data_IF_747738393943
#
_entry.id   IF_747738393943
#
_cell.length_a   1.000
_cell.length_b   1.000
_cell.length_c   1.000
_cell.angle_alpha   90.00
_cell.angle_beta   90.00
_cell.angle_gamma   90.00
#
_symmetry.space_group_name_H-M   'P 1'
#
loop_
_entity.id
_entity.type
_entity.pdbx_description
1 polymer ?
#
# COMPACT_ATOMS: atom_id res chain seq x y z
N UNK A 1 18.66 15.93 -20.01
CA UNK A 1 18.11 15.50 -19.10
C UNK A 1 16.44 16.14 -18.60
N UNK A 2 15.42 15.85 -18.68
CA UNK A 2 13.94 16.34 -18.66
C UNK A 2 13.43 15.20 -17.35
N UNK A 3 12.18 15.97 -16.51
CA UNK A 3 11.97 15.50 -15.53
C UNK A 3 10.19 15.68 -15.87
N UNK A 4 9.96 14.60 -15.63
CA UNK A 4 7.95 14.92 -15.57
C UNK A 4 7.26 14.59 -14.26
N UNK A 5 6.44 15.33 -13.68
CA UNK A 5 5.80 15.29 -12.60
C UNK A 5 4.21 15.55 -12.41
N UNK A 6 3.41 14.92 -12.03
CA UNK A 6 2.04 15.11 -11.76
C UNK A 6 1.48 15.20 -10.35
N UNK A 7 0.36 15.52 -10.43
CA UNK A 7 -0.45 15.28 -8.98
C UNK A 7 -1.77 14.97 -9.13
N UNK A 8 -2.44 14.01 -8.19
CA UNK A 8 -3.73 13.83 -8.62
C UNK A 8 -4.28 13.97 -7.23
N UNK A 9 -4.21 15.46 -6.59
CA UNK A 9 -5.08 14.88 -5.46
C UNK A 9 -6.58 14.45 -4.70
N UNK A 10 -7.29 14.53 -6.14
CA UNK A 10 -8.48 14.32 -6.00
C UNK A 10 -9.01 12.79 -6.35
N UNK A 11 -8.09 11.96 -5.51
CA UNK A 11 -8.40 10.49 -5.47
C UNK A 11 -9.64 10.07 -4.87
N UNK A 12 -10.37 9.58 -5.46
CA UNK A 12 -11.98 8.75 -5.00
C UNK A 12 -11.53 7.30 -4.94
N UNK A 13 -10.62 6.61 -5.38
CA UNK A 13 -10.31 4.71 -5.57
C UNK A 13 -11.70 4.55 -5.34
N UNK A 14 -12.29 3.61 -4.64
CA UNK A 14 -13.75 2.90 -4.49
C UNK A 14 -14.91 4.01 -3.55
N UNK A 15 -14.37 5.09 -3.21
CA UNK A 15 -15.00 5.95 -2.38
C UNK A 15 -16.13 6.40 -3.29
N UNK A 16 -17.48 7.29 -2.77
CA UNK A 16 -17.96 7.99 -3.28
C UNK A 16 -17.39 9.81 -3.25
N UNK A 17 -17.18 10.01 -2.22
CA UNK A 17 -15.78 10.68 -1.81
C UNK A 17 -14.70 10.95 -2.01
N UNK A 18 -14.47 12.50 -2.06
CA UNK A 18 -12.43 12.69 -2.65
C UNK A 18 -12.20 11.80 -1.11
N UNK A 19 -11.31 10.97 -1.51
CA UNK A 19 -9.94 10.62 -0.17
C UNK A 19 -8.73 11.13 -0.34
N UNK A 20 -8.58 11.48 -1.24
CA UNK A 20 -7.15 12.09 -1.71
C UNK A 20 -6.02 11.11 -1.58
N UNK A 21 -4.95 11.67 -1.69
CA UNK A 21 -3.31 11.01 -1.77
C UNK A 21 -2.18 11.35 -0.74
N UNK A 22 -1.45 10.62 0.28
CA UNK A 22 -1.06 10.80 1.13
C UNK A 22 0.20 12.20 0.76
N UNK A 23 1.01 11.55 -0.66
CA UNK A 23 1.65 12.83 -0.72
C UNK A 23 1.26 14.13 -0.99
N UNK A 24 0.15 14.45 -1.31
CA UNK A 24 -1.03 15.67 -1.48
C UNK A 24 -0.69 16.46 0.01
N UNK A 25 0.00 15.88 1.25
CA UNK A 25 -0.01 16.09 2.11
C UNK A 25 1.51 17.24 2.24
N UNK A 26 2.28 16.63 1.16
CA UNK A 26 3.78 17.18 1.17
C UNK A 26 4.04 17.94 0.27
N UNK A 27 3.03 17.66 -0.94
CA UNK A 27 3.37 18.75 -1.97
C UNK A 27 2.08 19.78 -2.67
N UNK A 28 1.73 20.44 -2.84
CA UNK A 28 0.73 21.21 -3.06
C UNK A 28 0.16 20.85 -4.35
N UNK A 29 1.27 20.85 -4.99
CA UNK A 29 1.38 21.00 -6.67
C UNK A 29 2.30 19.77 -7.72
N UNK A 30 2.51 20.00 -8.60
CA UNK A 30 3.47 18.96 -9.46
C UNK A 30 4.60 19.62 -9.97
N UNK A 31 4.84 21.03 -9.67
CA UNK A 31 5.78 22.19 -10.01
C UNK A 31 6.62 21.66 -8.66
N UNK A 32 6.11 22.29 -6.99
CA UNK A 32 6.68 21.85 -5.80
C UNK A 32 7.27 20.63 -5.86
N UNK A 33 6.73 19.61 -6.03
CA UNK A 33 6.86 18.26 -5.71
C UNK A 33 7.90 18.40 -7.06
N UNK A 34 8.30 18.70 -8.06
CA UNK A 34 9.96 18.52 -8.95
C UNK A 34 10.90 19.48 -8.31
N UNK A 35 10.45 21.12 -7.79
CA UNK A 35 11.35 21.57 -7.48
C UNK A 35 12.02 20.75 -5.32
N UNK A 36 11.20 19.80 -4.63
CA UNK A 36 11.55 18.87 -3.63
C UNK A 36 12.20 17.95 -4.17
N UNK A 37 11.85 17.46 -4.83
CA UNK A 37 12.23 15.61 -5.09
C UNK A 37 13.66 15.80 -6.19
N UNK A 38 13.32 16.57 -7.16
CA UNK A 38 14.96 16.79 -8.64
C UNK A 38 15.90 16.74 -7.87
N UNK A 39 16.37 17.99 -6.31
CA UNK A 39 18.17 17.92 -5.91
C UNK A 39 17.78 16.59 -4.81
N UNK A 40 16.85 15.79 -4.80
CA UNK A 40 17.06 14.05 -3.72
C UNK A 40 17.11 13.78 -4.92
N UNK A 41 17.13 13.69 -5.73
CA UNK A 41 17.14 12.14 -6.93
C UNK A 41 18.73 11.41 -6.55
N UNK A 42 19.82 12.13 -6.42
CA UNK A 42 20.81 11.07 -6.30
C UNK A 42 21.11 10.58 -4.55
N UNK A 43 20.27 11.34 -3.88
CA UNK A 43 20.26 10.37 -2.64
C UNK A 43 19.47 9.35 -2.26
N UNK A 44 18.68 9.61 -3.35
CA UNK A 44 17.00 8.49 -3.38
C UNK A 44 17.76 6.93 -4.40
N UNK A 45 18.31 7.85 -5.09
CA UNK A 45 18.81 6.84 -5.87
C UNK A 45 20.37 5.96 -5.18
N UNK A 46 20.68 6.58 -4.55
CA UNK A 46 21.76 5.51 -3.69
C UNK A 46 21.32 4.53 -2.65
N UNK A 47 20.18 5.11 -1.82
CA UNK A 47 19.31 4.28 -1.27
C UNK A 47 18.65 3.29 -1.66
N UNK A 48 18.23 3.18 -2.28
CA UNK A 48 17.17 2.34 -3.56
C UNK A 48 18.46 1.28 -4.23
N UNK A 49 19.74 1.51 -4.87
CA UNK A 49 20.87 0.92 -4.90
C UNK A 49 21.40 -0.28 -4.21
N UNK A 50 21.40 0.49 -2.47
CA UNK A 50 22.08 -0.22 -0.89
C UNK A 50 20.88 -0.80 -0.64
N UNK A 51 20.00 -0.75 -0.79
CA UNK A 51 18.77 -2.05 -0.27
C UNK A 51 18.96 -2.80 -1.21
N UNK A 52 19.18 -2.74 -3.02
CA UNK A 52 18.89 -3.84 -4.10
C UNK A 52 20.40 -4.70 -3.26
N UNK A 53 21.12 -3.91 -3.68
CA UNK A 53 22.12 -4.49 -3.10
C UNK A 53 22.57 -5.32 -1.70
N UNK A 54 21.79 -4.99 -0.97
CA UNK A 54 21.85 -5.74 0.31
C UNK A 54 21.12 -6.84 0.31
N UNK A 55 20.09 -7.07 -0.36
CA UNK A 55 19.26 -8.38 -0.98
C UNK A 55 20.00 -9.33 -1.83
N UNK A 56 20.60 -8.62 -2.80
CA UNK A 56 21.51 -9.41 -3.67
C UNK A 56 22.41 -9.77 -3.12
N UNK A 57 23.40 -9.40 -2.19
CA UNK A 57 24.19 -9.90 -1.49
C UNK A 57 24.22 -10.74 -0.67
N UNK A 58 22.93 -11.36 -0.13
CA UNK A 58 22.23 -12.52 0.85
C UNK A 58 22.82 -13.48 0.22
N UNK A 59 22.89 -14.84 1.02
CA UNK A 59 22.85 -16.48 0.40
C UNK A 59 21.42 -16.75 0.23
N UNK A 60 20.99 -16.36 -0.34
CA UNK A 60 19.88 -16.82 -1.08
C UNK A 60 19.59 -17.07 -2.45
N UNK A 61 19.47 -18.01 -3.12
CA UNK A 61 19.25 -18.52 -4.11
C UNK A 61 18.90 -18.01 -5.29
N UNK A 62 19.24 -17.78 -6.60
CA UNK A 62 18.69 -16.24 -7.23
C UNK A 62 17.55 -15.86 -7.34
N UNK A 63 17.07 -17.09 -8.13
CA UNK A 63 15.19 -17.52 -7.74
C UNK A 63 14.66 -16.29 -7.29
N UNK A 64 14.89 -16.94 -5.78
CA UNK A 64 14.59 -16.46 -4.81
C UNK A 64 14.65 -14.62 -4.62
N UNK A 65 15.80 -14.08 -4.66
CA UNK A 65 16.37 -12.58 -5.03
C UNK A 65 15.36 -12.34 -5.99
N UNK A 66 15.49 -12.83 -7.45
CA UNK A 66 14.65 -12.17 -8.00
C UNK A 66 12.95 -12.40 -7.92
N UNK A 67 12.67 -13.26 -7.44
CA UNK A 67 11.09 -13.16 -7.28
C UNK A 67 10.69 -12.32 -6.11
N UNK A 68 11.73 -12.05 -4.81
CA UNK A 68 10.99 -10.93 -4.04
C UNK A 68 11.40 -9.80 -4.83
N UNK A 69 12.32 -9.11 -5.63
CA UNK A 69 12.26 -7.99 -6.28
C UNK A 69 11.65 -7.55 -7.23
N UNK A 70 11.17 -8.65 -7.82
CA UNK A 70 9.90 -8.58 -8.61
C UNK A 70 8.40 -8.07 -8.16
N UNK A 71 8.08 -8.92 -6.88
CA UNK A 71 7.09 -8.77 -6.29
C UNK A 71 7.04 -7.18 -5.62
N UNK A 72 7.83 -6.70 -5.05
CA UNK A 72 8.50 -5.19 -4.94
C UNK A 72 7.62 -4.25 -5.32
N UNK A 73 8.06 -4.77 -7.02
CA UNK A 73 7.57 -3.58 -7.85
C UNK A 73 5.93 -3.37 -7.72
N UNK A 74 4.89 -4.34 -7.49
CA UNK A 74 3.43 -4.11 -6.86
C UNK A 74 3.41 -2.90 -5.99
N UNK A 75 4.56 -2.45 -4.96
CA UNK A 75 4.28 -1.05 -3.99
C UNK A 75 4.23 -0.21 -4.72
N UNK A 76 4.54 -0.24 -6.34
CA UNK A 76 5.11 0.84 -6.77
C UNK A 76 3.89 1.34 -7.65
N UNK A 77 3.05 0.21 -7.90
CA UNK A 77 2.28 0.12 -9.39
C UNK A 77 1.02 1.22 -8.58
N UNK A 78 -0.16 1.17 -9.54
CA UNK A 78 -1.28 2.13 -8.95
C UNK A 78 -2.08 1.05 -8.18
N UNK A 79 -1.72 -0.48 -7.68
CA UNK A 79 -2.44 -1.15 -7.01
C UNK A 79 -2.81 -0.97 -5.71
N UNK A 80 -1.44 -0.56 -5.25
CA UNK A 80 -1.95 0.76 -3.91
C UNK A 80 -1.53 2.01 -3.85
N UNK A 81 -2.36 2.23 -2.85
CA UNK A 81 -2.00 3.77 -2.74
C UNK A 81 -1.94 4.39 -0.95
N UNK A 82 -1.66 5.38 -0.22
CA UNK A 82 -1.88 5.52 0.76
C UNK A 82 -2.51 7.27 0.95
N UNK A 83 -3.71 6.69 1.79
CA UNK A 83 -4.39 7.66 2.02
C UNK A 83 -3.46 8.94 2.74
N UNK A 84 -4.02 10.33 3.10
CA UNK A 84 -3.54 11.49 3.72
C UNK A 84 -3.13 10.75 4.95
N UNK A 85 -3.91 10.45 5.63
CA UNK A 85 -3.65 9.59 7.11
C UNK A 85 -2.49 8.72 6.95
N UNK A 86 -1.91 8.33 5.90
CA UNK A 86 -0.93 7.92 5.77
C UNK A 86 -1.25 6.18 5.62
N UNK A 87 -2.42 5.98 5.90
CA UNK A 87 -2.65 4.13 5.51
C UNK A 87 -3.02 3.40 4.15
N UNK A 88 -2.16 2.49 4.08
CA UNK A 88 -1.81 1.91 2.87
C UNK A 88 -3.32 1.39 1.97
N UNK A 89 -3.95 1.53 1.31
CA UNK A 89 -4.89 0.66 0.75
C UNK A 89 -4.59 0.22 -0.78
N UNK A 90 -5.19 -1.12 -0.52
CA UNK A 90 -5.03 -1.56 -2.19
C UNK A 90 -6.07 -2.02 -2.70
N UNK A 91 -6.40 -2.24 -4.13
CA UNK A 91 -6.79 -3.31 -4.84
C UNK A 91 -6.24 -4.89 -4.92
N UNK A 92 -7.17 -5.86 -5.47
CA UNK A 92 -6.05 -7.24 -5.75
C UNK A 92 -5.20 -6.99 -7.02
N UNK A 93 -5.57 -6.30 -7.69
CA UNK A 93 -4.77 -5.92 -8.46
C UNK A 93 -5.25 -4.66 -9.55
N UNK A 94 -4.83 -3.97 -11.33
CA UNK A 94 -5.31 -3.54 -12.12
C UNK A 94 -5.73 -3.91 -13.24
N UNK A 95 -6.66 -2.84 -13.69
CA UNK A 95 -7.03 -3.22 -15.27
C UNK A 95 -7.12 -1.59 -15.79
N UNK A 96 -7.22 -1.56 -17.08
CA UNK A 96 -7.09 -0.71 -17.94
C UNK A 96 -7.88 0.68 -17.32
N UNK A 97 -9.11 0.66 -16.61
CA UNK A 97 -9.69 1.58 -16.28
C UNK A 97 -10.02 1.88 -14.80
N UNK A 98 -9.93 0.92 -14.16
CA UNK A 98 -9.87 0.75 -12.54
C UNK A 98 -9.43 -0.02 -11.76
N UNK A 99 -8.79 -0.34 -10.96
CA UNK A 99 -8.77 -1.23 -10.46
C UNK A 99 -9.46 -2.69 -9.84
N UNK A 100 -8.83 -3.95 -9.96
CA UNK A 100 -9.81 -5.30 -9.44
C UNK A 100 -9.69 -5.65 -8.35
N UNK A 101 -10.56 -5.91 -7.94
CA UNK A 101 -11.24 -5.91 -6.32
C UNK A 101 -10.48 -4.89 -5.50
N UNK A 102 -11.57 -4.08 -5.00
CA UNK A 102 -10.79 -3.20 -4.28
C UNK A 102 -11.38 -3.24 -2.70
N UNK A 103 -10.78 -2.67 -2.02
CA UNK A 103 -10.83 -2.78 -0.14
C UNK A 103 -9.79 -3.25 0.49
N UNK A 104 -8.59 -3.46 0.21
CA UNK A 104 -7.75 -4.30 0.15
C UNK A 104 -8.10 -5.75 1.36
N UNK A 105 -8.95 -6.52 0.41
CA UNK A 105 -9.74 -8.00 0.39
C UNK A 105 -7.88 -8.27 1.77
N UNK A 106 -8.50 -9.06 2.55
CA UNK A 106 -7.94 -9.55 3.83
C UNK A 106 -7.34 -11.52 3.05
N UNK A 107 -8.61 -11.48 2.71
CA UNK A 107 -8.55 -12.68 1.75
C UNK A 107 -6.98 -13.10 1.08
N UNK A 108 -6.87 -12.02 0.10
CA UNK A 108 -5.95 -11.82 -0.83
C UNK A 108 -4.98 -11.43 0.13
N UNK A 109 -4.57 -10.36 0.11
CA UNK A 109 -3.57 -9.37 1.02
C UNK A 109 -2.75 -10.30 2.34
N UNK A 110 -3.71 -11.38 2.85
CA UNK A 110 -3.01 -12.16 3.51
C UNK A 110 -1.66 -13.18 3.18
N UNK A 111 -1.71 -13.30 1.72
CA UNK A 111 -0.49 -14.18 0.76
C UNK A 111 0.72 -12.87 0.51
N UNK A 112 0.24 -11.72 0.99
CA UNK A 112 1.61 -10.91 0.70
C UNK A 112 2.23 -10.69 1.98
N UNK A 113 3.43 -11.21 2.27
CA UNK A 113 4.21 -11.39 3.39
C UNK A 113 5.53 -10.03 3.08
N UNK A 114 5.86 -9.58 1.76
CA UNK A 114 6.80 -9.11 1.59
C UNK A 114 7.29 -7.79 2.09
N UNK A 115 5.91 -7.17 2.41
CA UNK A 115 5.68 -6.02 3.21
C UNK A 115 6.07 -5.87 4.62
N UNK A 116 5.21 -6.68 5.70
CA UNK A 116 5.61 -7.06 6.50
C UNK A 116 7.42 -6.82 6.96
N UNK A 117 7.39 -7.91 6.40
CA UNK A 117 8.83 -8.61 6.80
C UNK A 117 10.01 -7.45 6.17
N UNK A 118 9.94 -6.54 5.03
CA UNK A 118 10.85 -5.52 4.85
C UNK A 118 10.31 -3.86 5.04
N UNK A 119 8.97 -3.48 5.41
CA UNK A 119 8.67 -2.15 5.10
C UNK A 119 7.39 -2.38 6.12
N UNK A 120 7.83 -2.77 7.79
CA UNK A 120 7.09 -2.60 8.70
C UNK A 120 6.10 -1.89 9.09
N UNK A 121 6.82 -0.29 9.44
CA UNK A 121 6.11 0.54 9.24
C UNK A 121 4.95 1.02 8.33
N UNK A 122 4.82 0.69 6.93
CA UNK A 122 3.56 0.29 6.19
C UNK A 122 2.75 -0.65 6.51
N UNK A 123 3.72 -1.98 7.16
CA UNK A 123 2.51 -2.99 7.01
C UNK A 123 1.77 -2.77 8.90
N UNK A 124 2.36 -2.05 9.10
CA UNK A 124 1.25 -1.27 10.26
C UNK A 124 0.05 -0.47 10.26
N UNK A 125 0.43 0.35 9.36
CA UNK A 125 -0.54 1.13 8.74
C UNK A 125 -2.37 0.18 8.15
N UNK A 126 -1.75 -1.01 7.94
CA UNK A 126 -2.47 -1.92 6.89
C UNK A 126 -3.57 -2.41 8.10
N UNK A 127 -2.48 -2.93 9.50
CA UNK A 127 -2.83 -3.31 10.38
C UNK A 127 -3.84 -3.10 11.15
N UNK A 128 -3.56 -1.42 11.12
CA UNK A 128 -4.54 -0.51 11.81
C UNK A 128 -6.38 -0.12 10.98
N UNK A 129 -5.98 -0.40 9.58
CA UNK A 129 -6.98 -0.31 8.70
C UNK A 129 -7.76 -1.29 9.29
N UNK A 130 -7.26 -3.01 9.05
CA UNK A 130 -7.71 -4.21 9.52
C UNK A 130 -8.70 -4.12 11.20
N UNK A 131 -7.70 -3.59 11.93
CA UNK A 131 -8.35 -3.75 13.54
C UNK A 131 -9.15 -2.59 13.94
N UNK A 132 -8.51 -1.81 13.53
CA UNK A 132 -9.40 -0.35 14.65
C UNK A 132 -10.38 0.00 13.13
N UNK A 133 -10.47 0.11 11.95
CA UNK A 133 -11.60 0.95 11.22
C UNK A 133 -12.43 -0.51 10.86
N UNK A 134 -11.90 -1.54 10.07
CA UNK A 134 -12.55 -2.73 9.69
C UNK A 134 -13.12 -4.02 10.07
N UNK A 135 -13.05 -3.63 11.63
CA UNK A 135 -13.43 -4.56 12.25
C UNK A 135 -14.49 -3.84 13.58
N UNK A 136 -15.63 -5.13 13.56
CA UNK A 136 -16.54 -4.62 14.43
C UNK A 136 -16.28 -4.64 15.99
N UNK A 137 -17.08 -3.97 16.93
CA UNK A 137 -17.08 -4.32 18.46
C UNK A 137 -17.13 -6.02 18.51
N UNK A 138 -18.10 -6.32 17.89
CA UNK A 138 -18.58 -7.97 17.95
C UNK A 138 -17.34 -9.13 17.40
N UNK A 139 -16.20 -8.17 17.11
CA UNK A 139 -15.24 -9.04 16.91
C UNK A 139 -15.18 -9.39 14.72
N UNK A 140 -16.28 -8.99 13.97
CA UNK A 140 -16.15 -9.48 13.08
C UNK A 140 -15.31 -8.37 11.73
N UNK A 141 -14.28 -9.07 11.62
CA UNK A 141 -13.38 -8.02 10.69
C UNK A 141 -14.04 -8.28 9.61
N UNK A 142 -14.28 -7.14 8.57
CA UNK A 142 -14.90 -7.28 6.86
C UNK A 142 -14.19 -7.70 6.02
N UNK A 143 -13.89 -8.45 5.52
CA UNK A 143 -13.03 -8.80 4.12
C UNK A 143 -12.38 -7.93 3.34
N UNK A 144 -12.81 -7.12 2.99
CA UNK A 144 -12.84 -5.83 1.95
C UNK A 144 -13.08 -4.53 2.88
N UNK A 145 -12.23 -3.59 3.35
CA UNK A 145 -12.21 -2.28 3.76
C UNK A 145 -13.20 -1.11 2.92
N UNK A 146 -14.20 -0.64 3.22
CA UNK A 146 -15.01 0.21 2.49
C UNK A 146 -14.00 1.66 3.21
N UNK A 147 -14.53 2.23 2.33
CA UNK A 147 -13.91 4.33 1.92
C UNK A 147 -14.81 4.95 1.88
N UNK A 148 -15.21 6.05 2.57
CA UNK A 148 -13.79 6.71 3.62
C UNK A 148 -13.72 5.83 4.60
N UNK A 149 -12.93 5.88 5.79
CA UNK A 149 -12.38 5.16 6.17
C UNK A 149 -13.21 4.70 7.57
N UNK A 150 -13.89 6.11 7.88
CA UNK A 150 -15.65 6.11 8.34
C UNK A 150 -16.49 4.72 8.21
N UNK A 151 -16.55 4.65 6.91
CA UNK A 151 -16.90 2.99 6.43
C UNK A 151 -16.29 2.01 6.14
N UNK A 152 -15.03 1.95 6.57
CA UNK A 152 -14.67 0.43 6.20
C UNK A 152 -14.92 -0.52 7.18
N UNK A 153 -15.62 -0.84 8.08
CA UNK A 153 -16.30 -1.98 8.60
C UNK A 153 -18.05 -1.79 8.14
N UNK A 154 -18.15 -0.99 7.26
CA UNK A 154 -19.61 -1.18 5.91
C UNK A 154 -19.36 -2.35 5.84
N UNK A 155 -20.42 -3.68 6.01
CA UNK A 155 -20.40 -4.90 5.88
C UNK A 155 -20.52 -6.02 6.28
N UNK A 156 -20.79 -7.23 6.31
CA UNK A 156 -20.78 -7.77 7.17
C UNK A 156 -20.88 -9.63 6.67
N UNK A 157 -19.32 -9.75 5.98
CA UNK A 157 -18.83 -10.64 5.15
C UNK A 157 -17.33 -10.66 5.29
N UNK A 158 -17.21 -11.75 6.21
CA UNK A 158 -16.01 -11.83 6.80
C UNK A 158 -15.20 -13.10 5.97
N UNK A 159 -13.84 -12.89 5.79
CA UNK A 159 -13.62 -13.92 5.54
C UNK A 159 -12.58 -14.96 6.66
N UNK A 160 -12.92 -16.03 6.53
CA UNK A 160 -11.97 -16.62 8.07
C UNK A 160 -10.65 -16.69 7.73
N UNK A 161 -10.38 -17.36 7.03
CA UNK A 161 -8.85 -16.97 6.67
C UNK A 161 -8.12 -15.75 6.39
N UNK A 162 -8.57 -14.70 6.21
CA UNK A 162 -8.25 -13.39 5.70
C UNK A 162 -7.77 -12.80 7.30
N UNK A 163 -9.29 -13.07 8.14
CA UNK A 163 -8.86 -12.55 9.27
C UNK A 163 -7.96 -13.38 10.72
N UNK A 164 -7.92 -14.36 10.38
CA UNK A 164 -7.28 -15.39 10.57
C UNK A 164 -5.34 -15.14 10.19
N UNK A 165 -5.45 -14.52 8.74
CA UNK A 165 -3.98 -14.09 8.56
C UNK A 165 -3.84 -12.86 9.23
N UNK A 166 -4.52 -11.68 8.80
CA UNK A 166 -4.39 -10.59 9.57
C UNK A 166 -3.78 -10.44 11.13
N UNK A 167 -4.30 -11.75 11.55
CA UNK A 167 -4.38 -11.90 13.62
C UNK A 167 -2.61 -12.27 13.30
N UNK A 168 -2.25 -13.54 12.44
CA UNK A 168 -1.28 -13.90 12.73
C UNK A 168 -0.01 -12.60 12.21
N UNK A 169 -0.25 -11.57 11.52
CA UNK A 169 0.53 -10.92 10.78
C UNK A 169 0.80 -9.94 11.92
N UNK A 170 0.09 -10.08 13.14
CA UNK A 170 0.53 -8.67 14.12
C UNK A 170 2.19 -9.08 14.80
N UNK A 171 2.36 -10.70 14.71
CA UNK A 171 3.25 -11.04 15.56
C UNK A 171 4.60 -10.78 14.43
#
# INVERSE_FOLDING_TARGET
TFYITWSFPNRKAWSSVVVGNYYSNQYPDAWKAAETIIPQIPGLENKTLSFINALLGTSYPEVVKEAALFNLATLRSQTVFRLPSGHMMGWEGVMDRFGSCEGSCTHVWNYETATPYLFGELAKTMRDVEFNYATKENGLMNFRASLPLSEASKGNNPAADGQMGCIMKIY
#
